data_IF_745263646927
#
_entry.id   IF_745263646927
#
_cell.length_a   1.000
_cell.length_b   1.000
_cell.length_c   1.000
_cell.angle_alpha   90.00
_cell.angle_beta   90.00
_cell.angle_gamma   90.00
#
_symmetry.space_group_name_H-M   'P 1'
#
loop_
_entity.id
_entity.type
_entity.pdbx_description
1 polymer ?
#
# COMPACT_ATOMS: atom_id res chain seq x y z
N UNK A 1 7.47 -2.67 -19.10
CA UNK A 1 7.75 -1.36 -18.03
C UNK A 1 6.76 -1.51 -16.47
N UNK A 2 7.08 -1.93 -15.66
CA UNK A 2 6.29 -2.29 -14.44
C UNK A 2 6.28 -0.45 -13.37
N UNK A 3 5.64 0.47 -14.06
CA UNK A 3 6.31 1.13 -12.88
C UNK A 3 4.90 1.79 -11.79
N UNK A 4 3.90 2.31 -12.58
CA UNK A 4 2.61 2.87 -11.20
C UNK A 4 2.39 0.86 -10.71
N UNK A 5 2.32 -0.09 -10.98
CA UNK A 5 2.06 -1.04 -10.57
C UNK A 5 2.80 -1.54 -9.56
N UNK A 6 4.25 -1.05 -9.76
CA UNK A 6 4.87 -1.52 -8.39
C UNK A 6 4.46 -0.40 -7.38
N UNK A 7 4.23 0.99 -7.09
CA UNK A 7 3.47 1.53 -6.26
C UNK A 7 1.96 1.05 -5.77
N UNK A 8 1.06 0.44 -6.55
CA UNK A 8 0.09 0.24 -5.95
C UNK A 8 0.44 -1.01 -5.41
N UNK A 9 1.76 -2.03 -6.10
CA UNK A 9 1.96 -3.26 -5.57
C UNK A 9 3.30 -3.60 -5.50
N UNK A 10 3.71 -3.46 -4.30
CA UNK A 10 5.20 -3.60 -4.03
C UNK A 10 5.69 -5.06 -3.70
N UNK A 11 5.10 -5.94 -3.44
CA UNK A 11 5.31 -7.29 -3.92
C UNK A 11 5.46 -7.92 -5.35
N UNK A 12 4.83 -6.62 -6.18
CA UNK A 12 4.64 -7.48 -7.48
C UNK A 12 5.28 -8.10 -8.33
N UNK A 13 6.69 -7.59 -7.82
CA UNK A 13 8.10 -8.51 -8.58
C UNK A 13 8.36 -9.84 -7.46
N UNK A 14 8.18 -10.04 -6.36
CA UNK A 14 7.74 -11.56 -6.43
C UNK A 14 7.22 -12.36 -6.64
N UNK A 15 5.38 -11.73 -6.77
CA UNK A 15 4.58 -12.32 -8.03
C UNK A 15 5.16 -12.52 -9.41
N UNK A 16 5.81 -11.99 -9.94
CA UNK A 16 6.18 -12.41 -10.83
C UNK A 16 6.95 -13.11 -10.76
N UNK A 17 8.21 -13.26 -9.92
CA UNK A 17 9.51 -14.31 -9.97
C UNK A 17 8.71 -15.77 -10.00
N UNK A 18 7.97 -15.51 -8.91
CA UNK A 18 7.00 -16.95 -8.43
C UNK A 18 5.95 -17.16 -9.19
N UNK A 19 5.90 -16.58 -10.36
CA UNK A 19 4.64 -16.90 -11.17
C UNK A 19 3.16 -17.24 -10.08
N UNK A 20 2.33 -16.58 -9.24
CA UNK A 20 1.93 -16.64 -8.22
C UNK A 20 0.94 -15.06 -7.87
N UNK A 21 0.02 -15.43 -7.53
CA UNK A 21 -0.75 -14.74 -6.76
C UNK A 21 -0.76 -14.26 -5.12
N UNK A 22 -0.35 -13.19 -4.74
CA UNK A 22 0.28 -13.65 -3.56
C UNK A 22 -0.90 -12.31 -2.84
N UNK A 23 -1.80 -13.07 -2.15
CA UNK A 23 -2.77 -12.62 -1.08
C UNK A 23 -2.55 -12.12 0.34
N UNK A 24 -1.62 -10.89 0.25
CA UNK A 24 -0.92 -10.81 1.33
C UNK A 24 -1.55 -10.04 2.63
N UNK A 25 -1.60 -10.35 3.75
CA UNK A 25 -2.41 -9.76 4.72
C UNK A 25 -2.27 -8.46 5.24
N UNK A 26 -3.10 -7.48 6.17
CA UNK A 26 -3.04 -6.44 6.28
C UNK A 26 -1.76 -6.28 7.10
N UNK A 27 -1.56 -6.85 8.08
CA UNK A 27 -0.06 -7.06 8.97
C UNK A 27 0.78 -6.98 8.33
N UNK A 28 1.37 -8.10 7.10
CA UNK A 28 2.38 -7.58 6.29
C UNK A 28 2.14 -6.53 5.29
N UNK A 29 1.35 -6.05 4.88
CA UNK A 29 1.10 -4.83 3.92
C UNK A 29 1.38 -3.78 5.29
N UNK A 30 1.43 -3.64 6.67
CA UNK A 30 1.86 -2.99 7.65
C UNK A 30 2.77 -2.78 7.83
N UNK A 31 3.63 -3.50 7.63
CA UNK A 31 5.08 -4.09 7.84
C UNK A 31 5.95 -3.45 7.01
N UNK A 32 5.75 -3.26 5.41
CA UNK A 32 5.56 -2.28 4.21
C UNK A 32 5.92 -1.45 4.53
N UNK A 33 4.65 -0.80 5.40
CA UNK A 33 5.03 0.80 5.65
C UNK A 33 5.99 1.17 6.51
N UNK A 34 5.88 0.31 7.76
CA UNK A 34 6.78 0.58 8.86
C UNK A 34 8.32 0.62 8.26
N UNK A 35 8.63 -0.86 7.73
CA UNK A 35 10.14 -0.65 7.20
C UNK A 35 10.31 0.72 6.08
N UNK A 36 9.43 1.58 5.27
CA UNK A 36 9.16 2.61 4.26
C UNK A 36 9.73 3.64 5.43
N UNK A 37 9.07 3.95 6.74
CA UNK A 37 8.91 4.77 7.91
C UNK A 37 10.41 4.84 8.54
N UNK A 38 10.80 3.53 8.76
CA UNK A 38 12.50 3.21 9.71
C UNK A 38 13.36 3.70 8.51
N UNK A 39 13.12 3.07 6.63
CA UNK A 39 14.52 4.07 5.91
C UNK A 39 14.39 5.37 5.75
N UNK A 40 13.36 5.92 5.54
CA UNK A 40 12.88 7.58 5.39
C UNK A 40 13.46 8.11 6.66
N UNK A 41 13.54 7.66 8.15
CA UNK A 41 14.05 8.22 9.23
C UNK A 41 15.53 8.54 9.13
N UNK A 42 15.85 6.83 8.89
CA UNK A 42 17.48 6.39 8.60
C UNK A 42 17.95 7.72 7.81
N UNK A 43 17.71 8.00 6.48
CA UNK A 43 18.13 8.64 5.13
C UNK A 43 17.55 10.03 5.61
N UNK A 44 16.86 10.34 6.03
CA UNK A 44 16.20 11.71 5.83
C UNK A 44 16.47 12.84 7.47
N UNK A 45 16.80 11.77 8.32
CA UNK A 45 16.80 12.15 9.76
C UNK A 45 15.13 11.74 10.58
N UNK A 46 15.70 12.08 12.16
CA UNK A 46 14.46 12.06 13.11
C UNK A 46 14.28 13.57 13.81
N UNK A 47 14.85 14.30 12.83
CA UNK A 47 14.42 15.98 13.37
C UNK A 47 12.86 16.23 12.60
N UNK A 48 12.34 17.34 12.63
CA UNK A 48 10.99 18.26 12.26
C UNK A 48 11.25 17.78 10.80
N UNK A 49 12.06 17.87 9.82
CA UNK A 49 12.78 18.24 8.34
C UNK A 49 12.49 17.13 7.97
N UNK A 50 13.43 15.68 8.36
CA UNK A 50 12.92 14.39 8.34
C UNK A 50 12.17 14.35 8.08
N UNK A 51 11.25 14.03 9.15
CA UNK A 51 9.91 13.68 9.87
C UNK A 51 8.92 14.34 8.83
N UNK A 52 9.13 15.42 8.21
CA UNK A 52 8.12 15.62 7.66
C UNK A 52 8.13 15.19 6.02
N UNK A 53 9.45 15.30 5.83
CA UNK A 53 9.75 14.57 4.40
C UNK A 53 9.65 13.10 4.39
N UNK A 54 9.64 12.42 5.19
CA UNK A 54 9.26 11.10 5.45
C UNK A 54 7.59 10.71 5.42
N UNK A 55 6.79 11.76 6.38
CA UNK A 55 5.66 11.70 5.82
C UNK A 55 4.67 12.06 4.86
N UNK A 56 5.33 13.30 4.24
CA UNK A 56 5.06 13.46 2.71
C UNK A 56 5.31 12.50 1.84
N UNK A 57 6.32 11.98 1.68
CA UNK A 57 6.72 10.59 0.78
C UNK A 57 5.22 9.17 1.11
N UNK A 58 5.35 9.43 2.25
CA UNK A 58 4.55 7.99 2.75
C UNK A 58 2.83 8.80 1.89
N UNK A 59 2.72 9.48 2.60
CA UNK A 59 1.28 10.00 1.82
C UNK A 59 0.76 10.12 0.78
N UNK A 60 2.39 9.92 -0.42
CA UNK A 60 2.03 10.46 -1.93
C UNK A 60 2.13 8.50 -1.96
N UNK A 61 2.42 7.81 -1.27
CA UNK A 61 2.65 6.71 -1.86
C UNK A 61 1.12 5.52 -1.34
N UNK A 62 0.68 6.24 -0.51
CA UNK A 62 -0.53 5.78 0.25
C UNK A 62 -1.76 6.10 -0.78
N UNK A 63 -1.51 7.10 -1.41
CA UNK A 63 -2.65 7.60 -2.87
C UNK A 63 -2.20 6.27 -3.90
N UNK A 64 -1.58 5.78 -3.96
CA UNK A 64 -1.40 4.75 -4.76
C UNK A 64 -1.29 3.17 -4.28
N UNK A 65 -1.20 2.78 -2.81
CA UNK A 65 -1.27 1.82 -2.32
C UNK A 65 -3.47 1.28 -1.87
N UNK A 66 -3.95 2.76 -1.89
CA UNK A 66 -5.60 2.52 -1.67
C UNK A 66 -6.10 2.26 -2.90
N UNK A 67 -5.29 1.83 -4.15
CA UNK A 67 -6.07 1.33 -4.95
C UNK A 67 -5.84 -0.36 -5.42
N UNK A 68 -5.01 -1.04 -4.36
CA UNK A 68 -5.04 -2.22 -4.38
C UNK A 68 -6.24 -3.09 -3.39
N UNK A 69 -6.68 -3.85 -3.97
CA UNK A 69 -7.95 -4.86 -3.77
C UNK A 69 -7.15 -5.92 -3.23
N UNK A 70 -7.63 -6.67 -2.16
CA UNK A 70 -7.31 -7.66 -1.48
C UNK A 70 -7.50 -9.24 -2.69
N UNK A 71 -6.64 -9.54 -3.26
CA UNK A 71 -7.07 -11.23 -4.38
C UNK A 71 -8.20 -11.82 -3.70
N UNK A 72 -8.24 -12.36 -2.33
CA UNK A 72 -9.37 -12.76 -1.72
C UNK A 72 -10.72 -12.41 -2.51
N UNK A 73 -10.85 -11.09 -2.28
CA UNK A 73 -12.17 -10.27 -2.77
C UNK A 73 -12.26 -10.15 -4.00
N UNK A 74 -11.43 -10.51 -4.78
CA UNK A 74 -12.04 -10.41 -6.93
C UNK A 74 -12.18 -11.21 -7.09
N UNK A 75 -13.63 -11.08 -8.11
CA UNK A 75 -14.42 -12.31 -8.60
C UNK A 75 -13.36 -12.72 -9.59
N UNK A 76 -12.41 -12.03 -10.04
CA UNK A 76 -11.29 -12.23 -11.24
C UNK A 76 -9.80 -11.42 -11.20
N UNK A 77 -9.34 -12.87 -11.17
CA UNK A 77 -7.61 -12.24 -11.49
C UNK A 77 -6.81 -12.39 -12.74
N UNK A 78 -5.84 -11.50 -12.84
CA UNK A 78 -5.47 -10.27 -12.16
C UNK A 78 -6.37 -9.17 -12.29
N UNK A 79 -6.36 -8.25 -11.26
CA UNK A 79 -6.89 -7.22 -11.34
C UNK A 79 -6.15 -5.78 -12.30
N UNK A 80 -6.57 -5.34 -13.19
CA UNK A 80 -6.21 -4.65 -14.32
C UNK A 80 -5.74 -3.13 -13.68
N UNK A 81 -4.82 -3.00 -14.43
CA UNK A 81 -3.82 -1.56 -13.70
C UNK A 81 -4.92 -0.40 -13.38
N UNK A 82 -6.00 -0.07 -14.51
CA UNK A 82 -6.89 0.54 -14.89
C UNK A 82 -8.15 0.88 -13.74
N UNK A 83 -8.54 -0.28 -13.53
CA UNK A 83 -9.77 -0.90 -12.90
C UNK A 83 -9.81 -0.07 -11.80
N UNK A 84 -10.61 1.22 -11.87
CA UNK A 84 -11.20 1.10 -10.01
C UNK A 84 -12.22 0.37 -9.14
N UNK A 85 -11.46 0.13 -8.00
CA UNK A 85 -12.41 -0.69 -7.73
C UNK A 85 -13.78 -0.18 -7.65
N UNK A 86 -14.82 -1.29 -7.12
CA UNK A 86 -16.14 -0.71 -6.58
C UNK A 86 -15.52 -0.35 -4.74
N UNK A 87 -16.69 0.54 -4.38
CA UNK A 87 -16.34 0.66 -2.91
C UNK A 87 -16.48 -0.82 -2.35
N UNK A 88 -15.81 -0.98 -1.19
CA UNK A 88 -16.16 -2.53 -0.76
C UNK A 88 -15.14 -2.46 0.74
N UNK A 89 -15.43 -3.40 1.41
CA UNK A 89 -15.17 -3.43 2.75
C UNK A 89 -13.90 -4.50 2.80
N UNK A 90 -12.96 -4.17 3.56
CA UNK A 90 -11.77 -4.62 3.59
C UNK A 90 -11.85 -6.34 4.07
N UNK A 91 -10.84 -7.35 4.26
CA UNK A 91 -11.50 -8.54 4.70
C UNK A 91 -11.28 -8.01 6.44
N UNK A 92 -10.11 -6.90 7.02
CA UNK A 92 -10.45 -6.38 8.30
C UNK A 92 -10.29 -4.73 8.12
N UNK A 93 -10.71 -4.58 9.64
CA UNK A 93 -10.62 -2.93 9.89
C UNK A 93 -9.46 -2.44 9.02
N UNK A 94 -8.01 -3.02 9.29
CA UNK A 94 -7.04 -2.32 8.65
C UNK A 94 -7.22 -2.11 6.96
N UNK A 95 -7.28 -3.26 6.64
CA UNK A 95 -7.67 -3.12 5.23
C UNK A 95 -8.31 -2.28 4.61
N UNK A 96 -9.81 -2.23 5.01
CA UNK A 96 -10.79 -0.96 5.16
C UNK A 96 -9.84 0.01 4.69
N UNK A 97 -8.91 0.89 6.03
CA UNK A 97 -8.37 2.24 6.09
C UNK A 97 -7.35 2.27 5.23
N UNK A 98 -6.74 0.86 4.48
CA UNK A 98 -5.66 0.68 3.64
C UNK A 98 -6.14 1.44 2.34
N UNK A 99 -7.28 0.88 2.03
CA UNK A 99 -8.39 0.94 0.76
C UNK A 99 -9.01 2.36 0.97
N UNK A 100 -9.20 2.96 1.38
CA UNK A 100 -9.69 4.56 1.91
C UNK A 100 -8.99 5.35 1.02
N UNK A 101 -9.65 6.16 0.15
CA UNK A 101 -8.80 7.40 -0.83
C UNK A 101 -8.99 8.44 0.36
N UNK A 102 -9.70 8.60 1.43
CA UNK A 102 -9.40 9.92 2.31
C UNK A 102 -8.57 9.71 3.35
N UNK A 103 -7.50 10.97 2.98
CA UNK A 103 -6.61 11.10 4.05
C UNK A 103 -6.34 10.97 5.30
N UNK A 104 -7.86 11.23 5.88
CA UNK A 104 -8.41 11.35 7.44
C UNK A 104 -8.01 9.77 7.74
N UNK A 105 -8.38 8.32 7.15
CA UNK A 105 -8.45 6.96 7.23
C UNK A 105 -6.92 6.81 7.62
N UNK A 106 -6.18 7.52 6.74
CA UNK A 106 -4.40 7.28 6.70
C UNK A 106 -3.99 7.46 7.96
N UNK A 107 -4.38 8.27 8.54
CA UNK A 107 -4.25 9.11 9.69
C UNK A 107 -3.94 7.82 10.86
N UNK A 108 -5.28 7.20 10.61
CA UNK A 108 -5.43 6.14 11.58
C UNK A 108 -4.90 5.08 11.21
N UNK A 109 -3.87 4.42 10.64
CA UNK A 109 -3.26 3.66 9.99
C UNK A 109 -2.21 3.54 11.48
N UNK A 110 -2.44 2.21 12.45
CA UNK A 110 -1.03 2.42 13.56
C UNK A 110 -0.66 1.11 13.99
#
# INVERSE_FOLDING_TARGET
>A
MVARGALVKPWLFTEIKEQRHWDISSSERFDILRDFTNYGLEQWGSDTQGVERTRKFMLEWLSFLCRYIPVGLLERVPQKLNERPPYYMGRDYMETLMASQNVTDWIKIR
#
